data_IF_043171663352
#
_entry.id   IF_043171663352
#
_cell.length_a   1.000
_cell.length_b   1.000
_cell.length_c   1.000
_cell.angle_alpha   90.00
_cell.angle_beta   90.00
_cell.angle_gamma   90.00
#
_symmetry.space_group_name_H-M   'P 1'
#
loop_
_entity.id
_entity.type
_entity.pdbx_description
1 polymer ?
#
# COMPACT_ATOMS: atom_id res chain seq x y z
N UNK A 1 -14.72 -64.08 -16.56
CA UNK A 1 -13.75 -64.58 -17.60
C UNK A 1 -14.27 -63.26 -18.61
N UNK A 2 -13.66 -62.90 -18.77
CA UNK A 2 -13.62 -61.37 -20.26
C UNK A 2 -14.69 -60.12 -20.14
N UNK A 3 -13.56 -59.01 -19.77
CA UNK A 3 -13.51 -57.62 -20.01
C UNK A 3 -14.85 -57.25 -20.91
N UNK A 4 -15.84 -56.33 -20.41
CA UNK A 4 -16.12 -55.06 -21.40
C UNK A 4 -15.86 -53.70 -21.05
N UNK A 5 -15.48 -53.33 -21.55
CA UNK A 5 -14.58 -52.14 -21.31
C UNK A 5 -15.95 -50.70 -21.26
N UNK A 6 -16.28 -49.95 -20.86
CA UNK A 6 -16.48 -48.59 -20.58
C UNK A 6 -15.38 -47.41 -20.79
N UNK A 7 -15.60 -46.15 -21.52
CA UNK A 7 -15.26 -45.51 -21.83
C UNK A 7 -15.12 -43.97 -21.00
N UNK A 8 -13.94 -43.59 -20.28
CA UNK A 8 -13.59 -42.16 -20.14
C UNK A 8 -14.62 -41.18 -20.20
N UNK A 9 -15.00 -40.39 -19.42
CA UNK A 9 -14.37 -38.98 -18.77
C UNK A 9 -14.87 -38.42 -17.66
N UNK A 10 -13.62 -37.43 -16.87
CA UNK A 10 -14.25 -37.23 -15.93
C UNK A 10 -12.80 -36.73 -14.71
N UNK A 11 -11.62 -36.37 -15.44
CA UNK A 11 -10.64 -35.30 -14.90
C UNK A 11 -11.35 -33.98 -14.69
N UNK A 12 -11.93 -34.21 -13.30
CA UNK A 12 -12.22 -32.83 -12.42
C UNK A 12 -11.08 -31.72 -11.58
N UNK A 13 -10.45 -31.63 -12.97
CA UNK A 13 -9.53 -30.72 -12.54
C UNK A 13 -10.49 -29.70 -11.63
N UNK A 14 -10.18 -29.91 -10.66
CA UNK A 14 -10.11 -28.97 -9.60
C UNK A 14 -9.90 -27.87 -9.49
N UNK A 15 -10.05 -26.97 -10.14
CA UNK A 15 -9.48 -25.39 -10.70
C UNK A 15 -9.31 -24.89 -9.08
N UNK A 16 -8.21 -25.13 -8.55
CA UNK A 16 -7.76 -23.73 -7.50
C UNK A 16 -7.86 -22.45 -8.31
N UNK A 17 -9.25 -22.02 -8.31
CA UNK A 17 -9.75 -20.40 -8.05
C UNK A 17 -8.70 -19.66 -7.47
N UNK A 18 -7.14 -19.87 -7.84
CA UNK A 18 -7.13 -18.03 -7.47
C UNK A 18 -7.79 -17.51 -6.90
N UNK A 19 -7.95 -17.19 -5.72
CA UNK A 19 -8.82 -15.78 -5.61
C UNK A 19 -7.64 -14.80 -5.27
N UNK A 20 -7.37 -14.21 -6.58
CA UNK A 20 -6.55 -12.92 -6.53
C UNK A 20 -7.05 -12.24 -7.86
N UNK A 21 -7.89 -11.57 -7.04
CA UNK A 21 -8.91 -10.44 -7.23
C UNK A 21 -9.95 -9.89 -5.98
N UNK A 22 -9.23 -9.01 -4.95
CA UNK A 22 -9.72 -8.33 -4.43
C UNK A 22 -9.30 -6.93 -3.86
N UNK A 23 -9.23 -5.92 -5.01
CA UNK A 23 -9.17 -4.25 -5.17
C UNK A 23 -7.41 -4.17 -5.19
N UNK A 24 -7.21 -3.00 -5.38
CA UNK A 24 -6.56 -2.43 -5.70
C UNK A 24 -4.66 -2.60 -6.93
N UNK A 25 -4.82 -4.25 -7.14
CA UNK A 25 -3.55 -4.27 -7.72
C UNK A 25 -3.03 -5.11 -6.56
N UNK A 26 -1.84 -5.65 -7.35
CA UNK A 26 -0.86 -6.91 -6.44
C UNK A 26 0.57 -5.30 -6.11
N UNK A 27 0.52 -5.58 -5.16
CA UNK A 27 1.44 -4.33 -4.86
C UNK A 27 2.98 -4.79 -5.21
N UNK A 28 3.55 -3.61 -5.95
CA UNK A 28 5.10 -3.81 -6.39
C UNK A 28 5.90 -3.70 -5.38
N UNK A 29 5.81 -3.17 -4.14
CA UNK A 29 6.55 -2.86 -2.67
C UNK A 29 5.92 -2.60 -1.56
N UNK A 30 5.88 -2.96 -0.85
CA UNK A 30 5.57 -3.23 0.75
C UNK A 30 6.30 -2.46 1.77
N UNK A 31 6.11 -1.18 2.56
CA UNK A 31 6.94 -0.73 3.68
C UNK A 31 6.08 -0.84 4.56
N UNK A 32 7.09 -1.53 5.78
CA UNK A 32 6.42 -1.74 7.24
C UNK A 32 7.15 -1.15 7.97
N UNK A 33 6.90 -0.43 9.11
CA UNK A 33 6.94 0.81 9.70
C UNK A 33 6.99 -0.12 11.48
N UNK A 34 8.33 -0.15 12.32
CA UNK A 34 7.80 -0.57 13.42
C UNK A 34 7.61 0.65 14.33
N UNK A 35 6.31 0.99 15.11
CA UNK A 35 5.85 1.68 16.50
C UNK A 35 6.33 2.46 17.00
N UNK A 36 7.81 1.50 17.76
CA UNK A 36 9.00 1.97 18.50
C UNK A 36 10.01 2.67 17.99
N UNK A 37 10.66 2.10 16.62
CA UNK A 37 11.74 2.94 15.98
C UNK A 37 11.44 2.93 14.75
N UNK A 38 10.74 4.21 14.31
CA UNK A 38 10.10 4.67 12.91
C UNK A 38 11.21 4.87 12.20
N UNK A 39 12.00 4.74 11.23
CA UNK A 39 13.05 4.99 10.25
C UNK A 39 12.65 5.07 8.46
N UNK A 40 13.27 5.53 7.76
CA UNK A 40 13.11 6.01 6.60
C UNK A 40 12.91 4.36 6.18
N UNK A 41 12.13 3.57 5.47
CA UNK A 41 12.42 2.38 4.59
C UNK A 41 12.88 3.08 3.41
N UNK A 42 13.44 1.98 2.13
CA UNK A 42 14.31 2.53 1.46
C UNK A 42 14.11 1.73 0.28
N UNK A 43 13.78 1.76 -1.38
CA UNK A 43 13.41 0.89 -2.20
C UNK A 43 13.95 1.48 -3.95
N UNK A 44 13.82 0.54 -4.49
CA UNK A 44 13.90 0.70 -6.24
C UNK A 44 12.93 0.33 -7.29
N UNK A 45 12.35 0.82 -7.73
CA UNK A 45 11.68 0.40 -8.96
C UNK A 45 11.40 0.63 -10.02
N UNK A 46 11.33 0.24 -11.22
CA UNK A 46 11.05 0.90 -12.58
C UNK A 46 9.60 0.78 -13.21
N UNK A 47 9.31 2.12 -13.46
CA UNK A 47 8.05 2.57 -13.90
C UNK A 47 8.05 2.54 -15.40
N UNK A 48 6.96 2.20 -16.10
CA UNK A 48 7.21 1.69 -17.70
C UNK A 48 6.38 3.54 -17.97
N UNK A 49 6.86 3.74 -19.41
CA UNK A 49 6.41 5.00 -19.38
C UNK A 49 4.72 4.90 -19.77
N UNK A 50 3.81 6.25 -18.99
CA UNK A 50 2.56 6.07 -18.91
C UNK A 50 2.14 5.48 -17.56
N UNK A 51 2.87 5.15 -16.97
CA UNK A 51 2.60 4.20 -15.39
C UNK A 51 2.54 5.46 -14.32
N UNK A 52 2.14 4.95 -13.18
CA UNK A 52 1.65 6.22 -12.07
C UNK A 52 1.63 5.07 -11.06
N UNK A 53 2.48 5.62 -10.06
CA UNK A 53 2.79 4.98 -8.74
C UNK A 53 1.17 5.46 -7.58
N UNK A 54 0.40 4.88 -7.56
CA UNK A 54 -0.36 4.99 -6.23
C UNK A 54 0.06 4.52 -4.67
N UNK A 55 -0.39 5.24 -3.94
CA UNK A 55 -0.04 5.14 -2.59
C UNK A 55 -1.28 4.45 -1.36
N UNK A 56 -0.92 3.61 -0.89
CA UNK A 56 -1.95 2.60 -0.18
C UNK A 56 -1.66 2.31 1.11
N UNK A 57 -1.93 2.47 2.39
CA UNK A 57 -1.63 2.25 3.35
C UNK A 57 -2.33 1.12 4.31
N UNK A 58 -2.00 0.50 5.00
CA UNK A 58 -2.77 0.45 6.42
C UNK A 58 -1.98 0.91 7.71
N UNK A 59 -2.82 1.02 8.85
CA UNK A 59 -3.15 1.46 9.47
C UNK A 59 -4.02 0.91 10.86
N UNK A 60 -3.51 1.22 12.39
CA UNK A 60 -4.44 1.13 13.12
C UNK A 60 -3.49 1.91 14.55
N UNK A 61 -3.88 2.66 14.62
CA UNK A 61 -3.59 3.86 15.45
C UNK A 61 -4.54 5.05 16.16
N UNK A 62 -3.50 5.01 17.36
CA UNK A 62 -4.61 6.11 18.30
C UNK A 62 -4.19 7.51 18.78
N UNK A 63 -4.70 8.49 18.36
CA UNK A 63 -3.89 9.64 18.44
C UNK A 63 -5.26 10.97 19.02
N UNK A 64 -4.81 11.88 19.14
CA UNK A 64 -5.14 13.55 20.11
C UNK A 64 -5.90 14.00 18.56
N UNK A 65 -7.38 14.34 18.81
CA UNK A 65 -7.73 15.64 17.90
C UNK A 65 -6.65 16.30 17.22
N UNK A 66 -6.97 16.86 16.39
CA UNK A 66 -6.01 17.81 15.81
C UNK A 66 -4.58 16.84 15.39
N UNK A 67 -3.97 15.92 15.61
CA UNK A 67 -3.01 14.85 14.95
C UNK A 67 -3.21 14.94 13.45
N UNK A 68 -1.91 15.39 12.97
CA UNK A 68 -1.44 15.01 11.56
C UNK A 68 -0.64 13.52 10.99
N UNK A 69 -1.34 13.19 10.45
CA UNK A 69 0.04 11.43 10.11
C UNK A 69 -0.04 11.62 8.69
N UNK A 70 1.39 11.48 8.30
CA UNK A 70 1.65 12.06 6.76
C UNK A 70 2.66 10.89 6.55
N UNK A 71 2.72 10.03 4.88
CA UNK A 71 3.64 9.77 4.64
C UNK A 71 4.61 10.38 3.50
N UNK A 72 5.87 11.06 3.69
CA UNK A 72 7.11 11.60 3.15
C UNK A 72 7.54 10.53 2.05
N UNK A 73 7.04 10.70 0.70
CA UNK A 73 7.70 9.84 -0.05
C UNK A 73 8.57 10.57 -1.02
N UNK A 74 10.02 10.34 -1.11
CA UNK A 74 11.06 10.34 -1.75
C UNK A 74 10.91 9.69 -3.42
N UNK A 75 10.96 10.59 -4.05
CA UNK A 75 11.54 9.66 -5.82
C UNK A 75 12.46 10.42 -5.88
N UNK A 76 13.35 9.70 -6.32
CA UNK A 76 14.61 10.21 -7.28
C UNK A 76 14.76 9.27 -8.45
N UNK A 77 14.78 9.21 -9.72
CA UNK A 77 15.10 9.13 -10.63
C UNK A 77 16.87 8.59 -10.44
N UNK A 78 17.11 6.89 -10.86
CA UNK A 78 18.23 6.37 -10.48
C UNK A 78 19.30 7.28 -11.84
N UNK A 79 19.23 7.20 -12.50
CA UNK A 79 20.56 7.76 -14.11
C UNK A 79 20.46 9.56 -13.99
N UNK A 80 19.08 10.07 -13.84
CA UNK A 80 19.34 11.59 -14.10
C UNK A 80 17.77 11.66 -13.71
N UNK A 81 17.85 13.35 -13.03
CA UNK A 81 16.48 14.33 -13.30
C UNK A 81 16.38 14.61 -11.58
N UNK A 82 15.34 15.50 -11.49
CA UNK A 82 15.09 15.88 -10.34
C UNK A 82 14.16 15.36 -9.55
N UNK A 83 14.56 15.30 -8.38
CA UNK A 83 14.11 14.64 -7.23
C UNK A 83 12.68 14.96 -6.69
N UNK A 84 11.35 13.85 -6.78
CA UNK A 84 10.16 14.54 -6.42
C UNK A 84 10.20 14.46 -4.79
N UNK A 85 8.95 15.11 -3.93
CA UNK A 85 8.28 14.69 -2.88
C UNK A 85 7.21 14.51 -2.83
N UNK A 86 6.28 13.04 -2.74
CA UNK A 86 5.13 13.33 -2.29
C UNK A 86 4.99 13.58 -1.31
N UNK A 87 4.21 14.03 0.01
CA UNK A 87 3.26 14.16 0.76
C UNK A 87 1.90 13.45 0.95
N UNK A 88 1.53 12.82 1.73
CA UNK A 88 0.33 11.61 1.42
C UNK A 88 -0.13 11.65 2.68
N UNK A 89 -1.53 12.29 3.33
CA UNK A 89 -2.27 12.39 4.26
C UNK A 89 -2.73 10.90 4.22
N UNK A 90 -2.40 10.43 5.50
CA UNK A 90 -2.30 9.01 5.68
C UNK A 90 -4.15 8.76 6.80
N UNK A 91 -4.56 9.82 6.89
CA UNK A 91 -6.01 10.07 8.15
C UNK A 91 -6.91 10.33 6.99
N UNK A 92 -6.54 10.77 6.12
CA UNK A 92 -7.71 10.96 4.87
C UNK A 92 -7.60 10.49 3.86
N UNK A 93 -7.77 8.95 3.47
CA UNK A 93 -7.84 8.30 2.00
C UNK A 93 -9.00 8.28 1.42
N UNK A 94 -8.35 8.44 0.02
CA UNK A 94 -9.51 8.41 -0.78
C UNK A 94 -10.82 7.15 -1.07
N UNK A 95 -10.27 6.01 -0.33
CA UNK A 95 -10.95 4.71 -0.31
C UNK A 95 -10.34 4.05 1.25
N UNK A 96 -11.21 3.69 1.86
CA UNK A 96 -11.03 2.25 3.10
C UNK A 96 -11.41 1.28 2.69
N UNK A 97 -10.68 0.00 3.34
CA UNK A 97 -11.16 -1.26 3.54
C UNK A 97 -11.04 -2.11 4.98
N UNK A 98 -12.05 -2.91 5.27
CA UNK A 98 -12.34 -3.29 6.80
C UNK A 98 -12.08 -2.34 7.89
N UNK A 99 -12.48 -0.70 7.81
CA UNK A 99 -11.87 -0.09 8.55
C UNK A 99 -12.71 0.67 9.54
N UNK A 100 -12.22 0.70 10.46
CA UNK A 100 -12.95 1.19 11.76
C UNK A 100 -12.46 2.44 12.22
N UNK A 101 -13.70 3.32 12.82
CA UNK A 101 -13.25 4.32 13.77
C UNK A 101 -13.70 4.52 14.82
N UNK A 102 -12.93 4.99 16.02
CA UNK A 102 -13.74 5.71 17.43
C UNK A 102 -13.29 6.90 17.96
N UNK A 103 -13.86 7.72 17.83
CA UNK A 103 -13.95 8.90 18.51
C UNK A 103 -14.07 9.06 19.92
N UNK A 104 -13.77 9.93 20.98
CA UNK A 104 -14.01 10.79 21.94
C UNK A 104 -13.36 11.70 22.39
N UNK A 105 -13.67 12.42 22.87
CA UNK A 105 -13.50 14.14 23.12
C UNK A 105 -11.67 14.72 23.25
N UNK A 106 -11.05 13.34 23.55
CA UNK A 106 -9.68 13.37 24.03
C UNK A 106 -8.39 12.42 23.39
N UNK A 107 -9.21 11.76 22.31
CA UNK A 107 -8.92 10.72 21.04
C UNK A 107 -9.69 9.91 20.61
N UNK A 108 -8.73 9.74 19.28
CA UNK A 108 -9.36 8.82 18.06
C UNK A 108 -8.70 8.07 17.94
N UNK A 109 -9.32 6.73 17.81
CA UNK A 109 -8.81 5.59 17.08
C UNK A 109 -9.05 4.90 15.66
N UNK A 110 -8.38 5.14 15.01
CA UNK A 110 -8.63 5.23 13.26
C UNK A 110 -7.73 3.48 13.22
N UNK A 111 -8.33 2.24 12.64
CA UNK A 111 -7.49 1.09 12.08
C UNK A 111 -8.20 1.24 10.86
N UNK A 112 -7.73 0.32 9.58
CA UNK A 112 -8.01 -0.03 8.29
C UNK A 112 -6.92 -1.05 7.81
N UNK A 113 -7.71 -1.94 7.03
CA UNK A 113 -6.43 -2.86 6.77
C UNK A 113 -5.92 -2.51 4.92
N UNK A 114 -6.52 -1.72 4.65
CA UNK A 114 -6.09 -1.16 3.03
C UNK A 114 -6.61 0.36 2.78
N UNK A 115 -6.30 1.15 2.57
CA UNK A 115 -6.49 2.25 1.94
C UNK A 115 -5.71 3.07 0.88
N UNK A 116 -6.44 3.91 0.37
CA UNK A 116 -6.16 4.43 -0.73
C UNK A 116 -5.90 5.55 -0.52
N UNK A 117 -4.85 6.06 -0.59
CA UNK A 117 -4.19 7.88 -0.28
C UNK A 117 -4.41 8.78 -1.80
N UNK A 118 -4.60 9.90 -1.15
CA UNK A 118 -5.71 10.69 -2.36
C UNK A 118 -4.37 11.28 -3.42
N UNK A 119 -3.18 10.77 -2.88
CA UNK A 119 -1.50 11.29 -3.33
C UNK A 119 -1.49 10.55 -4.19
N UNK A 120 -0.56 10.86 -5.82
CA UNK A 120 0.11 10.08 -6.22
C UNK A 120 1.00 10.03 -6.89
N UNK A 121 1.88 9.28 -7.80
CA UNK A 121 3.17 10.34 -8.31
C UNK A 121 2.88 9.59 -9.65
N UNK A 122 3.27 10.47 -11.15
CA UNK A 122 3.35 10.25 -12.07
C UNK A 122 1.88 10.51 -13.07
N UNK A 123 1.60 10.23 -14.49
CA UNK A 123 2.31 9.63 -14.77
C UNK A 123 3.56 9.90 -15.26
N UNK A 124 4.87 9.16 -15.62
CA UNK A 124 6.19 8.98 -16.02
C UNK A 124 6.30 9.12 -17.39
N UNK A 125 6.86 9.96 -18.25
CA UNK A 125 7.05 10.41 -19.09
C UNK A 125 8.31 9.31 -20.04
N UNK A 126 9.06 8.50 -19.46
CA UNK A 126 9.71 7.38 -19.98
C UNK A 126 9.54 6.15 -19.15
N UNK A 127 9.78 5.38 -19.39
CA UNK A 127 10.50 3.71 -18.62
C UNK A 127 12.03 4.27 -18.25
N UNK A 128 11.87 4.18 -16.51
CA UNK A 128 13.09 4.74 -15.69
C UNK A 128 12.87 3.94 -14.61
N UNK A 129 14.08 3.86 -13.88
CA UNK A 129 14.83 2.95 -12.38
C UNK A 129 14.67 4.70 -11.54
N UNK A 130 13.95 4.29 -10.33
CA UNK A 130 13.74 5.15 -8.78
C UNK A 130 13.68 4.41 -7.83
N UNK A 131 14.93 5.14 -7.29
CA UNK A 131 14.97 4.88 -5.81
C UNK A 131 13.44 6.00 -4.99
N UNK A 132 12.88 5.04 -4.31
CA UNK A 132 11.89 5.33 -3.23
C UNK A 132 12.62 5.60 -1.99
N UNK A 133 12.01 6.06 -1.27
CA UNK A 133 12.12 6.71 0.12
C UNK A 133 10.91 6.71 0.91
N UNK A 134 10.32 6.45 1.83
CA UNK A 134 9.03 6.48 2.38
C UNK A 134 9.10 6.38 3.94
N UNK A 135 8.77 7.80 4.91
CA UNK A 135 8.92 7.72 6.14
C UNK A 135 7.17 8.41 6.29
N UNK A 136 6.85 7.82 7.63
CA UNK A 136 5.30 8.21 8.47
C UNK A 136 6.23 9.26 9.08
N UNK A 137 5.14 10.41 8.93
CA UNK A 137 5.69 11.82 10.47
C UNK A 137 4.36 11.93 11.02
N UNK A 138 4.48 11.75 12.64
CA UNK A 138 3.22 12.36 12.90
C UNK A 138 3.80 14.16 13.67
N UNK A 139 2.72 14.25 13.50
CA UNK A 139 2.42 16.27 14.33
C UNK A 139 2.46 16.45 15.65
N UNK A 140 2.01 14.76 15.58
CA UNK A 140 1.80 15.09 17.72
C UNK A 140 1.92 13.33 18.42
N UNK A 141 2.34 13.42 19.41
CA UNK A 141 2.50 11.77 19.82
C UNK A 141 1.20 10.91 19.55
N UNK A 142 1.25 9.45 18.83
CA UNK A 142 0.32 8.79 18.75
C UNK A 142 1.31 7.42 18.93
N UNK A 143 0.35 6.64 19.19
CA UNK A 143 0.27 5.20 19.28
C UNK A 143 0.14 4.61 17.87
N UNK A 144 0.85 3.61 17.61
CA UNK A 144 0.40 2.50 16.09
C UNK A 144 0.84 1.27 17.06
N UNK A 145 -0.23 0.22 15.79
CA UNK A 145 -0.20 -1.01 16.18
C UNK A 145 0.73 -1.44 14.41
N UNK A 146 -0.13 -1.37 14.15
CA UNK A 146 0.12 -1.17 12.17
C UNK A 146 0.49 0.14 11.84
N UNK A 147 1.56 0.34 10.97
CA UNK A 147 1.44 1.33 9.93
C UNK A 147 2.43 0.53 8.53
N UNK A 148 1.62 0.86 7.25
CA UNK A 148 2.31 0.29 6.86
C UNK A 148 2.34 0.96 5.11
N UNK A 149 2.97 1.23 4.39
CA UNK A 149 2.95 1.75 2.97
C UNK A 149 2.85 0.87 1.92
N UNK A 150 2.35 0.65 1.03
CA UNK A 150 1.86 0.03 -0.26
C UNK A 150 2.36 0.82 -1.36
N UNK A 151 2.90 0.66 -2.53
CA UNK A 151 3.43 0.99 -3.60
C UNK A 151 2.83 0.19 -4.82
N UNK A 152 1.64 0.88 -5.31
CA UNK A 152 0.84 -0.03 -6.77
C UNK A 152 1.11 0.89 -7.73
N UNK A 153 0.59 1.16 -8.88
CA UNK A 153 0.25 0.94 -10.39
C UNK A 153 -1.21 1.44 -10.18
#
# INVERSE_FOLDING_TARGET
MRLQVLPIWGLALGSLALVTGCMGGEPLHRFTFSPEAIKPGETTLTLRKGERLQFWNSLDVTYKPGTELVFKIGITPKDSGEASQVICDALDPSVTFMSRTVESPSRISQSWKQARMRCSFGPVATTQTFNITALPVASAPMQAERLSLELKR
#
